data_IF_242894130265
#
_entry.id   IF_242894130265
#
_cell.length_a   1.000
_cell.length_b   1.000
_cell.length_c   1.000
_cell.angle_alpha   90.00
_cell.angle_beta   90.00
_cell.angle_gamma   90.00
#
_symmetry.space_group_name_H-M   'P 1'
#
loop_
_entity.id
_entity.type
_entity.pdbx_description
1 polymer ?
#
# COMPACT_ATOMS: atom_id res chain seq x y z
N UNK A 1 -5.48 18.80 3.49
CA UNK A 1 -5.61 17.60 4.19
C UNK A 1 -3.91 17.05 4.88
N UNK A 2 -2.81 17.60 4.92
CA UNK A 2 -1.47 17.63 5.98
C UNK A 2 -0.49 16.73 4.47
N UNK A 3 -0.95 16.54 3.09
CA UNK A 3 -0.06 16.09 1.96
C UNK A 3 0.52 15.02 2.09
N UNK A 4 1.68 14.63 1.62
CA UNK A 4 2.72 13.90 2.01
C UNK A 4 2.85 13.26 3.54
N UNK A 5 3.72 14.05 4.12
CA UNK A 5 4.41 14.27 5.18
C UNK A 5 3.05 13.91 6.38
N UNK A 6 1.37 14.38 6.20
CA UNK A 6 1.02 14.11 6.92
C UNK A 6 0.60 12.69 6.93
N UNK A 7 0.60 11.51 5.83
CA UNK A 7 0.15 10.29 5.74
C UNK A 7 1.61 9.87 6.17
N UNK A 8 2.86 9.89 6.24
CA UNK A 8 4.03 9.68 6.62
C UNK A 8 3.81 9.37 7.83
N UNK A 9 3.69 10.48 8.78
CA UNK A 9 3.57 10.59 10.58
C UNK A 9 2.18 9.75 10.61
N UNK A 10 1.18 9.61 9.77
CA UNK A 10 0.39 8.73 10.65
C UNK A 10 0.68 7.67 10.39
N UNK A 11 1.09 7.12 9.02
CA UNK A 11 2.17 5.45 8.97
C UNK A 11 2.91 5.30 10.27
N UNK A 12 3.97 6.32 10.28
CA UNK A 12 4.44 6.35 11.85
C UNK A 12 4.01 5.98 13.06
N UNK A 13 3.00 7.18 13.41
CA UNK A 13 2.34 6.92 14.81
C UNK A 13 1.52 5.05 14.43
N UNK A 14 1.44 5.05 13.42
CA UNK A 14 0.73 3.29 13.18
C UNK A 14 1.74 1.93 13.48
N UNK A 15 2.87 2.47 13.54
CA UNK A 15 3.97 1.79 13.19
C UNK A 15 4.45 0.92 12.29
N UNK A 16 3.78 0.74 10.89
CA UNK A 16 4.24 0.60 9.28
C UNK A 16 5.38 1.35 8.97
N UNK A 17 6.01 2.12 9.14
CA UNK A 17 6.91 3.17 8.78
C UNK A 17 8.37 2.74 9.86
N UNK A 18 9.62 3.18 9.54
CA UNK A 18 10.99 2.99 10.15
C UNK A 18 11.43 4.27 10.39
N UNK A 19 10.88 4.99 11.73
CA UNK A 19 11.36 6.29 11.98
C UNK A 19 12.63 6.85 12.18
N UNK A 20 13.60 5.76 11.81
CA UNK A 20 15.36 5.67 12.22
C UNK A 20 15.82 6.16 10.95
N UNK A 21 15.26 6.31 9.60
CA UNK A 21 16.02 6.08 8.23
C UNK A 21 15.79 7.76 8.51
N UNK A 22 17.20 7.51 7.87
CA UNK A 22 17.80 9.06 7.80
C UNK A 22 17.71 9.49 6.16
N UNK A 23 17.06 10.80 5.99
CA UNK A 23 16.72 11.55 5.30
C UNK A 23 17.76 12.37 4.26
N UNK A 24 17.63 13.41 3.03
CA UNK A 24 18.04 13.89 2.79
C UNK A 24 18.36 15.79 3.48
N UNK A 25 17.87 15.50 4.06
CA UNK A 25 17.52 16.99 5.01
C UNK A 25 18.39 16.54 6.12
N UNK A 26 19.54 15.70 6.41
CA UNK A 26 20.00 15.07 7.59
C UNK A 26 19.75 14.74 8.73
N UNK A 27 18.40 14.62 9.02
CA UNK A 27 17.27 14.08 9.99
C UNK A 27 17.12 12.99 9.67
N UNK A 28 16.10 12.33 10.52
CA UNK A 28 15.55 11.03 10.55
C UNK A 28 14.39 11.15 9.99
N UNK A 29 13.48 10.04 9.38
CA UNK A 29 11.95 10.15 9.02
C UNK A 29 11.08 10.86 9.81
N UNK A 30 11.26 10.01 11.33
CA UNK A 30 10.33 10.35 12.67
C UNK A 30 10.52 11.92 13.04
N UNK A 31 11.74 12.53 12.81
CA UNK A 31 12.04 14.18 13.21
C UNK A 31 11.69 14.96 11.93
N UNK A 32 11.29 14.84 10.57
CA UNK A 32 11.18 15.35 9.61
C UNK A 32 9.46 15.43 9.65
N UNK A 33 8.89 14.41 10.56
CA UNK A 33 7.47 13.78 9.95
C UNK A 33 6.81 14.98 11.52
N UNK A 34 7.66 15.64 12.35
CA UNK A 34 7.24 16.52 13.55
C UNK A 34 6.83 17.58 13.23
N UNK A 35 7.63 17.77 12.02
CA UNK A 35 7.83 19.37 11.64
C UNK A 35 6.78 19.86 10.63
N UNK A 36 5.73 18.57 10.56
CA UNK A 36 4.41 18.97 9.65
C UNK A 36 2.97 18.46 10.22
N UNK A 37 2.27 18.97 10.16
CA UNK A 37 1.25 19.11 10.61
C UNK A 37 0.31 17.67 10.21
N UNK A 38 -0.53 16.84 11.33
CA UNK A 38 -1.24 15.63 11.26
C UNK A 38 -1.95 15.98 9.82
N UNK A 39 -2.84 14.94 9.69
CA UNK A 39 -4.16 14.98 8.77
C UNK A 39 -4.96 15.45 9.46
N UNK A 40 -5.39 16.48 8.57
CA UNK A 40 -6.79 17.53 9.03
C UNK A 40 -7.93 16.67 9.80
N UNK A 41 -8.09 17.59 10.88
CA UNK A 41 -9.48 16.40 11.77
C UNK A 41 -10.86 16.47 10.65
N UNK A 42 -11.62 15.10 10.46
CA UNK A 42 -12.49 15.18 9.56
C UNK A 42 -12.58 14.93 8.26
N UNK A 43 -11.10 15.04 7.69
CA UNK A 43 -10.87 14.41 6.08
C UNK A 43 -11.35 13.17 6.20
N UNK A 44 -12.03 12.48 4.85
CA UNK A 44 -12.43 11.35 4.53
C UNK A 44 -11.49 10.31 3.33
N UNK A 45 -10.43 10.96 3.23
CA UNK A 45 -9.69 10.85 1.57
C UNK A 45 -8.60 9.48 2.44
N UNK A 46 -8.10 9.93 3.53
CA UNK A 46 -7.40 8.56 4.10
C UNK A 46 -7.66 7.96 5.70
N UNK A 47 -8.07 6.77 4.53
CA UNK A 47 -9.22 6.15 5.40
C UNK A 47 -8.37 5.37 6.41
N UNK A 48 -8.90 5.71 8.14
CA UNK A 48 -8.26 5.10 8.93
C UNK A 48 -7.96 3.14 8.90
N UNK A 49 -7.00 2.84 10.00
CA UNK A 49 -6.36 1.43 9.50
C UNK A 49 -7.78 0.52 10.35
N UNK A 50 -8.42 0.90 11.14
CA UNK A 50 -9.42 0.07 11.29
C UNK A 50 -10.50 -0.08 10.27
N UNK A 51 -11.15 0.92 9.83
CA UNK A 51 -11.33 0.51 8.60
C UNK A 51 -11.09 1.11 7.05
N UNK A 52 -10.30 0.14 6.79
CA UNK A 52 -9.16 0.44 5.29
C UNK A 52 -10.26 -0.04 3.89
N UNK A 53 -10.32 0.94 2.57
CA UNK A 53 -10.65 0.83 1.83
C UNK A 53 -10.70 -0.84 1.22
N UNK A 54 -9.46 -1.62 1.40
CA UNK A 54 -9.03 -2.64 1.54
C UNK A 54 -7.90 -3.48 2.86
N UNK A 55 -8.17 -4.54 3.08
CA UNK A 55 -7.53 -5.15 4.45
C UNK A 55 -6.16 -5.75 3.61
N UNK A 56 -5.79 -5.31 2.57
CA UNK A 56 -4.23 -5.86 2.29
C UNK A 56 -4.07 -4.78 1.18
N UNK A 57 -3.10 -4.72 0.87
CA UNK A 57 -2.46 -4.12 -0.58
C UNK A 57 -2.92 -4.34 -1.96
N UNK A 58 -2.29 -3.38 -2.19
CA UNK A 58 -3.30 -3.78 -3.94
C UNK A 58 -2.38 -4.71 -4.75
N UNK A 59 -0.81 -4.44 -4.28
CA UNK A 59 0.24 -5.05 -5.51
C UNK A 59 0.28 -6.45 -4.89
N UNK A 60 -0.13 -7.57 -5.45
CA UNK A 60 0.39 -8.86 -5.13
C UNK A 60 0.96 -9.20 -6.33
N UNK A 61 1.64 -10.35 -6.12
CA UNK A 61 2.94 -10.79 -6.91
C UNK A 61 2.68 -12.18 -7.06
N UNK A 62 2.49 -12.66 -8.56
CA UNK A 62 2.12 -13.97 -8.88
C UNK A 62 3.16 -14.93 -9.50
N UNK A 63 2.66 -16.24 -9.03
CA UNK A 63 3.53 -17.21 -9.12
C UNK A 63 2.95 -17.96 -10.32
N UNK A 64 3.61 -19.07 -11.08
CA UNK A 64 3.32 -19.45 -11.71
C UNK A 64 3.78 -20.93 -13.10
N UNK A 65 3.16 -21.70 -13.82
CA UNK A 65 3.88 -22.11 -14.98
C UNK A 65 4.14 -21.15 -15.72
N UNK A 66 3.58 -20.55 -15.97
CA UNK A 66 3.37 -19.02 -17.07
C UNK A 66 4.49 -17.72 -16.28
N UNK A 67 4.67 -17.70 -15.26
CA UNK A 67 5.40 -16.87 -14.04
C UNK A 67 6.45 -17.27 -13.04
N UNK A 68 7.15 -18.09 -13.19
CA UNK A 68 8.36 -18.76 -13.06
C UNK A 68 8.96 -17.76 -11.78
N UNK A 69 9.56 -16.87 -12.54
CA UNK A 69 10.06 -15.59 -11.51
C UNK A 69 8.94 -14.83 -11.03
N UNK A 70 8.04 -15.15 -11.11
CA UNK A 70 6.72 -13.63 -10.75
C UNK A 70 6.20 -12.92 -11.60
N UNK A 71 5.36 -12.29 -10.92
CA UNK A 71 4.95 -10.93 -12.15
C UNK A 71 4.10 -10.35 -10.93
N UNK A 72 3.28 -9.28 -11.26
CA UNK A 72 3.47 -8.38 -10.41
C UNK A 72 1.93 -7.76 -11.09
N UNK A 73 0.52 -7.93 -10.20
CA UNK A 73 -1.19 -7.34 -10.58
C UNK A 73 -1.40 -6.10 -9.79
N UNK A 74 -2.42 -5.54 -9.78
CA UNK A 74 -3.21 -4.17 -9.47
C UNK A 74 -4.61 -5.24 -8.89
N UNK A 75 -4.84 -5.75 -7.88
CA UNK A 75 -5.43 -6.56 -7.60
C UNK A 75 -6.81 -5.70 -6.57
N UNK A 76 -8.13 -5.12 -6.59
CA UNK A 76 -8.58 -4.41 -6.05
C UNK A 76 -9.92 -5.10 -5.29
N UNK A 77 -9.65 -6.20 -5.06
CA UNK A 77 -10.75 -7.44 -4.69
C UNK A 77 -12.60 -6.96 -4.84
N UNK A 78 -12.64 -6.74 -6.13
CA UNK A 78 -13.81 -6.74 -6.80
C UNK A 78 -13.80 -7.97 -7.85
N UNK A 79 -12.70 -8.13 -8.41
CA UNK A 79 -12.59 -8.77 -9.54
C UNK A 79 -13.04 -10.44 -9.53
N UNK A 80 -12.84 -11.02 -8.37
CA UNK A 80 -12.53 -12.32 -7.94
C UNK A 80 -11.51 -13.08 -7.64
N UNK A 81 -11.54 -14.21 -7.25
CA UNK A 81 -10.46 -15.02 -7.09
C UNK A 81 -10.00 -15.67 -8.19
N UNK A 82 -10.86 -15.93 -9.11
CA UNK A 82 -10.25 -17.15 -10.09
C UNK A 82 -10.71 -16.43 -11.93
N UNK A 83 -9.65 -16.43 -12.16
CA UNK A 83 -9.82 -16.51 -13.78
C UNK A 83 -9.77 -17.71 -14.97
N UNK A 84 -10.41 -17.65 -16.01
CA UNK A 84 -10.16 -18.62 -17.12
C UNK A 84 -10.61 -18.22 -18.32
N UNK A 85 -9.75 -18.67 -19.35
CA UNK A 85 -9.94 -17.72 -20.58
C UNK A 85 -10.08 -19.38 -21.56
N UNK A 86 -10.76 -18.73 -22.88
CA UNK A 86 -9.99 -20.38 -23.77
C UNK A 86 -8.72 -20.21 -24.00
N UNK A 87 -8.51 -21.77 -24.53
CA UNK A 87 -7.52 -22.15 -23.97
C UNK A 87 -6.15 -21.50 -25.08
N UNK A 88 -5.93 -20.21 -25.66
CA UNK A 88 -4.98 -19.51 -26.04
C UNK A 88 -4.71 -18.26 -25.12
N UNK A 89 -5.55 -18.50 -23.75
CA UNK A 89 -5.65 -17.29 -22.84
C UNK A 89 -6.07 -17.95 -21.28
N UNK A 90 -5.24 -19.28 -21.33
CA UNK A 90 -5.40 -19.74 -19.93
C UNK A 90 -4.05 -19.04 -18.99
N UNK A 91 -4.77 -18.27 -18.06
CA UNK A 91 -3.64 -17.67 -16.81
C UNK A 91 -4.42 -17.80 -15.33
N UNK A 92 -3.73 -18.90 -15.14
CA UNK A 92 -4.32 -19.67 -13.85
C UNK A 92 -3.51 -18.53 -12.71
N UNK A 93 -4.48 -17.72 -12.04
CA UNK A 93 -3.79 -16.75 -11.29
C UNK A 93 -4.35 -16.88 -9.54
N UNK A 94 -3.50 -17.80 -8.73
CA UNK A 94 -4.42 -17.66 -7.28
C UNK A 94 -3.71 -16.21 -6.67
N UNK A 95 -4.90 -16.01 -6.12
CA UNK A 95 -4.61 -14.51 -5.36
C UNK A 95 -4.61 -14.81 -3.93
#
# INVERSE_FOLDING_TARGET
>A
IGGTPGVIRYLLEQGFLDGDCLTVTGKTLAENAELFPPLSKGQEIIRPIENPIKKTAHIQILYGNLAPEGSVAKITGKEGLYFSGEPSRAVFLEL
#
